data_IF_814039330493
#
_entry.id   IF_814039330493
#
_cell.length_a   1.000
_cell.length_b   1.000
_cell.length_c   1.000
_cell.angle_alpha   90.00
_cell.angle_beta   90.00
_cell.angle_gamma   90.00
#
_symmetry.space_group_name_H-M   'P 1'
#
loop_
_entity.id
_entity.type
_entity.pdbx_description
1 polymer ?
#
# COMPACT_ATOMS: atom_id res chain seq x y z
N UNK A 1 12.94 30.58 7.88
CA UNK A 1 12.15 29.99 9.00
C UNK A 1 12.52 30.78 10.48
N UNK A 2 11.54 31.04 11.20
CA UNK A 2 11.86 30.86 12.83
C UNK A 2 12.91 30.39 13.85
N UNK A 3 13.71 31.35 14.76
CA UNK A 3 14.59 30.85 15.27
C UNK A 3 14.01 29.93 16.38
N UNK A 4 12.31 29.79 16.88
CA UNK A 4 12.44 28.74 17.71
C UNK A 4 11.76 27.27 16.63
N UNK A 5 11.95 27.24 15.43
CA UNK A 5 11.24 26.21 14.91
C UNK A 5 12.42 25.60 14.24
N UNK A 6 13.31 26.08 14.42
CA UNK A 6 14.85 25.46 14.16
C UNK A 6 15.36 24.96 15.67
N UNK A 7 15.15 25.36 16.78
CA UNK A 7 15.62 25.09 17.57
C UNK A 7 14.48 23.31 18.11
N UNK A 8 13.43 23.83 17.85
CA UNK A 8 12.68 22.48 17.81
C UNK A 8 12.90 21.28 17.66
N UNK A 9 13.07 21.43 15.74
CA UNK A 9 13.52 20.55 14.55
C UNK A 9 14.77 20.12 15.12
N UNK A 10 15.89 20.51 15.74
CA UNK A 10 17.26 19.92 16.40
C UNK A 10 16.96 18.97 17.80
N UNK A 11 15.82 19.61 18.91
CA UNK A 11 15.92 19.12 20.51
C UNK A 11 14.95 17.72 19.94
N UNK A 12 13.47 17.80 19.01
CA UNK A 12 13.63 16.85 18.58
C UNK A 12 13.50 15.64 17.91
N UNK A 13 14.18 16.03 16.61
CA UNK A 13 14.77 15.23 15.68
C UNK A 13 16.08 14.06 16.23
N UNK A 14 16.46 14.38 17.43
CA UNK A 14 17.34 13.22 18.27
C UNK A 14 16.95 12.67 19.37
N UNK A 15 15.51 12.70 19.35
CA UNK A 15 14.58 11.97 20.49
C UNK A 15 14.22 10.45 19.91
N UNK A 16 14.45 9.45 20.72
CA UNK A 16 13.86 8.05 19.90
C UNK A 16 12.68 8.45 20.32
N UNK A 17 11.32 8.54 19.43
CA UNK A 17 10.17 8.43 18.82
C UNK A 17 9.07 7.02 19.50
N UNK A 18 8.40 6.77 19.96
CA UNK A 18 7.41 5.71 20.09
C UNK A 18 6.18 5.71 19.63
N UNK A 19 5.73 5.26 19.00
CA UNK A 19 4.49 5.53 18.28
C UNK A 19 3.61 4.38 19.55
N UNK A 20 2.46 4.32 20.03
CA UNK A 20 1.65 3.33 20.25
C UNK A 20 0.30 3.42 20.09
N UNK A 21 -0.80 1.96 19.98
CA UNK A 21 -1.83 2.30 19.56
C UNK A 21 -2.84 1.53 20.62
N UNK A 22 -2.72 2.26 21.78
CA UNK A 22 -3.64 2.06 22.88
C UNK A 22 -4.95 1.42 22.96
N UNK A 23 -6.24 1.60 22.05
CA UNK A 23 -7.18 1.81 21.38
C UNK A 23 -7.18 0.63 20.30
N UNK A 24 -6.38 0.28 19.67
CA UNK A 24 -6.01 -0.76 18.73
C UNK A 24 -6.67 -2.56 19.24
N UNK A 25 -7.91 -2.40 18.74
CA UNK A 25 -8.57 -3.27 19.67
C UNK A 25 -8.48 -4.95 18.57
N UNK A 26 -7.54 -5.00 17.22
CA UNK A 26 -7.35 -6.30 16.43
C UNK A 26 -6.17 -6.36 16.66
N UNK A 27 -5.70 -7.65 16.77
CA UNK A 27 -4.33 -7.76 16.64
C UNK A 27 -3.51 -7.60 15.32
N UNK A 28 -1.93 -8.25 15.12
CA UNK A 28 -1.81 -7.55 13.56
C UNK A 28 -1.85 -8.42 13.02
N UNK A 29 -2.09 -10.00 13.11
CA UNK A 29 -2.52 -10.95 12.07
C UNK A 29 -3.78 -10.71 11.78
N UNK A 30 -5.02 -10.24 12.38
CA UNK A 30 -6.43 -9.82 12.11
C UNK A 30 -6.07 -8.82 10.99
N UNK A 31 -5.56 -7.70 11.35
CA UNK A 31 -5.34 -6.90 10.64
C UNK A 31 -4.62 -7.32 8.71
N UNK A 32 -3.40 -8.12 8.76
CA UNK A 32 -2.98 -8.78 7.85
C UNK A 32 -4.14 -9.44 7.09
N UNK A 33 -4.67 -10.35 7.68
CA UNK A 33 -5.76 -11.50 7.37
C UNK A 33 -6.87 -10.66 6.48
N UNK A 34 -7.41 -9.90 7.18
CA UNK A 34 -8.20 -8.71 6.53
C UNK A 34 -7.82 -7.85 5.40
N UNK A 35 -6.75 -7.54 5.40
CA UNK A 35 -6.21 -6.26 4.05
C UNK A 35 -5.77 -7.46 3.60
N UNK A 36 -5.39 -8.99 3.13
CA UNK A 36 -4.53 -9.87 2.37
C UNK A 36 -6.15 -10.31 1.52
N UNK A 37 -7.11 -10.36 2.45
CA UNK A 37 -8.54 -11.02 2.02
C UNK A 37 -8.77 -10.17 0.97
N UNK A 38 -9.41 -8.71 1.26
CA UNK A 38 -9.41 -7.52 0.41
C UNK A 38 -9.12 -7.75 -1.02
N UNK A 39 -7.55 -7.37 -0.72
CA UNK A 39 -6.32 -7.67 -2.18
C UNK A 39 -6.81 -8.65 -2.85
N UNK A 40 -7.17 -10.16 -2.30
CA UNK A 40 -7.48 -11.24 -3.20
C UNK A 40 -8.86 -11.29 -4.07
N UNK A 41 -9.99 -10.65 -2.96
CA UNK A 41 -11.09 -10.36 -3.50
C UNK A 41 -11.08 -9.15 -4.65
N UNK A 42 -10.51 -8.46 -4.69
CA UNK A 42 -10.05 -7.31 -6.20
C UNK A 42 -9.08 -8.07 -6.91
N UNK A 43 -8.14 -8.75 -6.64
CA UNK A 43 -7.82 -9.48 -7.95
C UNK A 43 -8.56 -10.82 -8.14
N UNK A 44 -9.70 -11.03 -7.87
CA UNK A 44 -10.21 -12.29 -8.03
C UNK A 44 -11.38 -11.65 -8.77
N UNK A 45 -11.39 -10.11 -8.52
CA UNK A 45 -12.53 -9.24 -9.79
C UNK A 45 -12.08 -9.25 -10.88
N UNK A 46 -11.06 -8.35 -11.33
CA UNK A 46 -10.01 -8.31 -11.97
C UNK A 46 -9.90 -9.72 -13.02
N UNK A 47 -9.52 -10.42 -12.74
CA UNK A 47 -9.26 -11.67 -13.15
C UNK A 47 -9.92 -12.47 -14.01
N UNK A 48 -11.46 -12.39 -13.28
CA UNK A 48 -13.28 -13.09 -13.74
C UNK A 48 -13.90 -11.52 -14.25
N UNK A 49 -12.95 -10.49 -14.82
CA UNK A 49 -13.74 -9.21 -15.91
C UNK A 49 -13.71 -10.01 -16.89
N UNK A 50 -14.47 -10.26 -18.09
CA UNK A 50 -14.14 -10.82 -19.06
C UNK A 50 -14.57 -9.80 -20.31
N UNK A 51 -14.83 -8.18 -19.64
CA UNK A 51 -14.34 -7.63 -20.75
C UNK A 51 -14.15 -7.41 -21.73
N UNK A 52 -13.08 -7.48 -21.14
CA UNK A 52 -11.54 -7.04 -21.76
C UNK A 52 -11.29 -7.81 -22.87
N UNK A 53 -10.51 -7.81 -24.04
CA UNK A 53 -10.41 -8.36 -25.18
C UNK A 53 -8.98 -9.08 -25.08
N UNK A 54 -8.56 -10.05 -25.81
CA UNK A 54 -7.04 -10.74 -25.83
C UNK A 54 -6.27 -9.89 -25.77
N UNK A 55 -6.10 -8.77 -26.58
CA UNK A 55 -5.20 -7.50 -27.04
C UNK A 55 -5.52 -6.77 -25.47
N UNK A 56 -6.11 -6.55 -24.40
CA UNK A 56 -6.36 -5.67 -23.16
C UNK A 56 -6.34 -6.84 -22.01
N UNK A 57 -5.61 -7.81 -22.15
CA UNK A 57 -5.66 -8.84 -21.41
C UNK A 57 -4.08 -8.92 -20.57
N UNK A 58 -3.17 -8.00 -20.70
CA UNK A 58 -2.43 -7.32 -19.85
C UNK A 58 -2.39 -5.68 -19.03
N UNK A 59 -3.98 -5.68 -19.05
CA UNK A 59 -4.25 -4.37 -18.61
C UNK A 59 -4.86 -4.75 -17.59
N UNK A 60 -5.00 -6.32 -17.21
CA UNK A 60 -5.59 -7.23 -15.70
C UNK A 60 -4.12 -7.21 -14.95
N UNK A 61 -2.90 -7.22 -15.49
CA UNK A 61 -1.76 -7.58 -14.81
C UNK A 61 -1.76 -6.29 -14.28
N UNK A 62 -1.96 -5.30 -15.14
CA UNK A 62 -1.80 -3.68 -14.69
C UNK A 62 -2.83 -3.25 -13.85
N UNK A 63 -4.25 -3.71 -13.39
CA UNK A 63 -4.66 -3.51 -12.28
C UNK A 63 -4.59 -4.13 -11.26
N UNK A 64 -4.34 -5.30 -11.16
CA UNK A 64 -3.35 -6.02 -9.80
C UNK A 64 -2.34 -5.30 -9.27
N UNK A 65 -1.40 -5.08 -9.97
CA UNK A 65 -0.27 -4.03 -9.98
C UNK A 65 -0.82 -2.94 -8.97
N UNK A 66 -2.11 -2.06 -9.49
CA UNK A 66 -2.47 -1.38 -8.59
C UNK A 66 -2.89 -1.56 -6.92
N UNK A 67 -3.65 -2.80 -7.34
CA UNK A 67 -4.20 -3.26 -6.09
C UNK A 67 -3.12 -3.44 -4.87
N UNK A 68 -1.68 -3.76 -5.45
CA UNK A 68 -0.43 -3.64 -4.55
C UNK A 68 -0.45 -2.19 -4.02
N UNK A 69 -0.52 -1.31 -4.96
CA UNK A 69 0.42 -0.14 -4.65
C UNK A 69 -0.81 0.69 -4.17
N UNK A 70 -1.75 0.55 -3.87
CA UNK A 70 -2.63 1.46 -3.18
C UNK A 70 -3.06 0.75 -1.65
N UNK A 71 -2.29 -0.46 -1.24
CA UNK A 71 -1.63 -1.22 -0.13
C UNK A 71 -0.20 -0.41 0.42
N UNK A 72 0.38 0.55 -0.54
CA UNK A 72 1.74 0.76 -0.17
C UNK A 72 2.77 -0.51 -0.36
N UNK A 73 2.70 -1.42 -1.20
CA UNK A 73 3.39 -2.77 -1.40
C UNK A 73 3.79 -2.52 -3.00
N UNK A 74 5.31 -2.44 -2.68
CA UNK A 74 6.14 -2.26 -3.89
C UNK A 74 6.20 -3.38 -4.89
N UNK A 75 5.39 -3.67 -6.16
CA UNK A 75 5.70 -4.91 -7.31
C UNK A 75 6.88 -4.88 -7.89
N UNK A 76 7.93 -3.69 -7.41
CA UNK A 76 9.30 -4.06 -8.54
C UNK A 76 9.74 -2.79 -9.32
N UNK A 77 10.43 -3.54 -10.10
CA UNK A 77 11.01 -2.61 -11.34
C UNK A 77 9.94 -2.86 -12.31
N UNK A 78 8.92 -1.97 -12.99
CA UNK A 78 8.20 -1.89 -14.34
C UNK A 78 9.02 -2.38 -15.77
N UNK A 79 8.89 -3.49 -15.94
CA UNK A 79 9.76 -3.40 -17.57
C UNK A 79 8.20 -2.84 -18.49
N UNK A 80 9.20 -1.82 -18.95
CA UNK A 80 8.22 -0.89 -20.69
C UNK A 80 7.51 -1.97 -20.99
N UNK A 81 6.68 -2.21 -21.41
CA UNK A 81 6.39 -3.19 -22.91
C UNK A 81 6.02 -2.14 -23.92
N UNK A 82 7.40 -1.78 -24.39
CA UNK A 82 7.42 -0.17 -25.62
C UNK A 82 6.11 -0.87 -26.84
#
# INVERSE_FOLDING_TARGET
MDLYKEILIKALGQQKMQITFPDLKMDINEILELHSYQALQKIKAIINDDSLTDSECFMKIEEIICVFEELGISSGSRHDFG
#
